data_IF_185108328881
#
_entry.id   IF_185108328881
#
_cell.length_a   1.000
_cell.length_b   1.000
_cell.length_c   1.000
_cell.angle_alpha   90.00
_cell.angle_beta   90.00
_cell.angle_gamma   90.00
#
_symmetry.space_group_name_H-M   'P 1'
#
loop_
_entity.id
_entity.type
_entity.pdbx_description
1 polymer ?
#
# COMPACT_ATOMS: atom_id res chain seq x y z
N UNK A 1 -0.33 0.40 11.20
CA UNK A 1 -1.28 1.33 9.92
C UNK A 1 -1.11 2.57 10.84
N UNK A 2 -1.25 2.74 11.96
CA UNK A 2 -1.70 4.00 12.77
C UNK A 2 -0.42 4.91 12.78
N UNK A 3 0.16 5.74 12.26
CA UNK A 3 0.61 7.56 12.54
C UNK A 3 0.51 7.71 12.90
N UNK A 4 0.66 8.90 13.75
CA UNK A 4 0.60 9.98 14.25
C UNK A 4 0.36 11.40 13.64
N UNK A 5 1.53 11.35 12.47
CA UNK A 5 2.09 12.09 11.78
C UNK A 5 2.62 11.87 10.42
N UNK A 6 2.88 12.78 8.91
CA UNK A 6 3.79 11.83 8.19
C UNK A 6 5.20 12.00 8.76
N UNK A 7 6.14 11.13 8.63
CA UNK A 7 7.49 11.15 8.95
C UNK A 7 8.50 12.00 7.09
N UNK A 8 9.92 11.42 7.60
CA UNK A 8 10.70 12.21 6.48
C UNK A 8 11.04 13.61 6.24
N UNK A 9 10.69 14.52 7.06
CA UNK A 9 10.79 15.63 7.79
C UNK A 9 11.65 15.89 8.68
N UNK A 10 12.25 16.92 8.74
CA UNK A 10 13.15 17.57 9.48
C UNK A 10 13.52 19.02 9.49
N UNK A 11 13.35 19.90 10.28
CA UNK A 11 13.59 21.45 10.73
C UNK A 11 14.98 21.33 11.04
N UNK A 12 15.58 20.49 11.40
CA UNK A 12 16.79 20.82 11.95
C UNK A 12 18.05 20.34 11.04
N UNK A 13 18.96 21.13 10.44
CA UNK A 13 20.08 20.28 9.79
C UNK A 13 20.56 18.78 10.37
N UNK A 14 21.57 18.48 9.42
CA UNK A 14 21.71 16.76 9.78
C UNK A 14 23.00 16.89 10.70
N UNK A 15 22.77 16.07 11.89
CA UNK A 15 23.85 15.63 12.52
C UNK A 15 24.91 15.42 12.17
N UNK A 16 25.87 16.01 12.33
CA UNK A 16 27.07 15.91 11.75
C UNK A 16 27.98 14.65 12.47
N UNK A 17 27.39 14.98 14.13
CA UNK A 17 28.34 13.80 14.54
C UNK A 17 27.60 12.46 14.69
N UNK A 18 26.49 11.96 14.10
CA UNK A 18 25.58 11.08 13.73
C UNK A 18 26.50 9.86 13.18
N UNK A 19 26.70 8.40 14.19
CA UNK A 19 27.44 7.50 13.78
C UNK A 19 27.04 6.62 12.22
N UNK A 20 27.29 6.33 11.66
CA UNK A 20 26.55 5.77 10.67
C UNK A 20 26.31 4.43 10.94
N UNK A 21 24.90 3.80 10.47
CA UNK A 21 24.35 2.65 10.73
C UNK A 21 24.72 2.11 9.64
N UNK A 22 24.19 0.22 9.44
CA UNK A 22 24.06 -0.44 8.33
C UNK A 22 23.01 -0.73 8.19
N UNK A 23 22.19 0.03 7.01
CA UNK A 23 20.41 -0.93 6.68
C UNK A 23 20.57 -2.19 6.06
N UNK A 24 20.40 -2.95 6.48
CA UNK A 24 20.00 -4.61 5.80
C UNK A 24 18.88 -4.40 5.16
N UNK A 25 17.55 -3.89 5.31
CA UNK A 25 16.80 -3.55 4.05
C UNK A 25 17.63 -2.81 2.92
N UNK A 26 18.42 -1.95 2.92
CA UNK A 26 18.84 -1.45 1.42
C UNK A 26 20.33 -1.26 1.31
N UNK A 27 21.13 -2.68 2.20
CA UNK A 27 22.33 -2.93 1.75
C UNK A 27 23.60 -2.11 1.67
N UNK A 28 23.40 -1.02 2.69
CA UNK A 28 23.98 0.36 2.80
C UNK A 28 24.29 0.73 4.21
N UNK A 29 25.74 0.97 4.43
CA UNK A 29 26.24 1.85 5.36
C UNK A 29 25.62 3.47 5.41
N UNK A 30 25.52 4.07 6.64
CA UNK A 30 25.02 5.21 6.64
C UNK A 30 24.06 6.10 6.68
N UNK A 31 23.00 4.61 6.07
CA UNK A 31 21.83 5.20 5.80
C UNK A 31 20.96 6.57 6.35
N UNK A 32 21.09 5.99 7.61
CA UNK A 32 20.48 6.99 8.74
C UNK A 32 20.94 8.59 8.42
N UNK A 33 21.89 8.47 8.13
CA UNK A 33 22.75 9.56 7.72
C UNK A 33 22.04 10.47 6.27
N UNK A 34 21.66 9.62 5.30
CA UNK A 34 21.33 10.02 4.00
C UNK A 34 19.58 10.39 4.49
N UNK A 35 18.93 9.45 5.52
CA UNK A 35 17.58 9.79 5.66
C UNK A 35 17.80 11.52 6.41
N UNK A 36 18.80 11.33 7.20
CA UNK A 36 18.57 12.89 8.05
C UNK A 36 18.64 14.45 6.69
N UNK A 37 19.81 14.24 5.86
CA UNK A 37 19.83 14.88 4.32
C UNK A 37 18.86 15.05 3.92
N UNK A 38 18.03 13.96 3.39
CA UNK A 38 17.07 14.30 2.45
C UNK A 38 15.48 14.49 3.60
N UNK A 39 15.51 14.31 4.46
CA UNK A 39 14.43 14.93 5.58
C UNK A 39 14.59 16.29 5.33
N UNK A 40 15.74 17.07 6.04
CA UNK A 40 16.09 18.01 5.58
C UNK A 40 16.00 19.38 4.79
N UNK A 41 16.45 18.70 3.47
CA UNK A 41 16.25 19.23 1.85
C UNK A 41 14.70 19.49 2.06
N UNK A 42 13.87 18.08 1.91
CA UNK A 42 12.75 18.35 1.64
C UNK A 42 12.28 19.13 2.50
N UNK A 43 12.55 19.79 3.92
CA UNK A 43 11.44 20.76 5.05
C UNK A 43 12.14 21.94 4.06
N UNK A 44 13.32 22.01 3.89
CA UNK A 44 13.91 23.49 3.18
C UNK A 44 13.17 23.54 1.52
N UNK A 45 12.93 22.46 0.83
CA UNK A 45 12.26 22.82 -0.31
C UNK A 45 11.00 22.96 0.17
N UNK A 46 10.37 22.32 0.87
CA UNK A 46 9.00 22.79 1.18
C UNK A 46 8.65 24.05 1.83
N UNK A 47 9.66 24.65 2.60
CA UNK A 47 9.30 25.84 3.08
C UNK A 47 9.93 26.94 2.35
N UNK A 48 10.31 26.78 0.80
CA UNK A 48 10.81 27.92 0.49
C UNK A 48 9.83 28.62 -0.22
N UNK A 49 9.92 29.97 -0.62
CA UNK A 49 8.87 30.56 -1.60
C UNK A 49 8.24 30.29 -2.51
N UNK A 50 9.22 29.38 -3.39
CA UNK A 50 8.72 29.00 -4.72
C UNK A 50 8.34 27.53 -4.47
N UNK A 51 7.98 27.21 -3.80
CA UNK A 51 7.01 25.81 -3.49
C UNK A 51 5.89 25.41 -3.32
N UNK A 52 5.45 24.71 -4.30
CA UNK A 52 3.99 24.54 -4.26
C UNK A 52 2.88 24.45 -2.64
N UNK A 53 1.98 25.10 -2.32
CA UNK A 53 1.75 25.12 -1.15
C UNK A 53 0.78 23.64 -0.84
N UNK A 54 0.77 22.88 -0.50
CA UNK A 54 0.09 21.57 -0.27
C UNK A 54 -0.65 21.09 0.59
N UNK A 55 -1.49 20.09 0.51
CA UNK A 55 -1.95 19.68 1.88
C UNK A 55 -1.90 18.21 1.46
N UNK A 56 -1.29 17.59 2.92
CA UNK A 56 -1.16 16.39 3.06
C UNK A 56 -2.09 15.19 3.77
N UNK A 57 -2.70 14.60 3.26
CA UNK A 57 -3.72 13.79 3.92
C UNK A 57 -3.05 12.65 4.13
N UNK A 58 -2.91 11.83 5.56
CA UNK A 58 -2.60 10.22 5.66
C UNK A 58 -4.07 9.93 6.31
N UNK A 59 -4.96 9.18 5.40
CA UNK A 59 -6.10 8.76 5.96
C UNK A 59 -5.96 7.41 6.70
N UNK A 60 -7.03 7.09 7.58
CA UNK A 60 -7.19 6.11 8.18
C UNK A 60 -8.53 5.52 7.92
N UNK A 61 -8.24 4.33 7.74
CA UNK A 61 -10.15 3.99 7.09
C UNK A 61 -9.99 2.23 7.70
N UNK A 62 -9.93 2.41 8.44
CA UNK A 62 -10.20 0.71 9.31
C UNK A 62 -11.45 0.78 8.91
N UNK A 63 -11.84 -0.67 9.35
CA UNK A 63 -13.23 -1.65 9.31
C UNK A 63 -13.18 -2.62 10.07
N UNK A 64 -14.44 -3.10 10.40
CA UNK A 64 -14.98 -3.76 11.52
C UNK A 64 -13.99 -5.77 11.28
N UNK A 65 -12.98 -5.84 10.13
CA UNK A 65 -12.45 -6.87 10.11
C UNK A 65 -10.94 -6.39 9.81
N UNK A 66 -10.76 -5.47 9.88
CA UNK A 66 -8.89 -5.06 9.28
C UNK A 66 -8.72 -3.47 9.48
N UNK A 67 -8.02 -3.01 9.92
CA UNK A 67 -7.29 -2.08 9.83
C UNK A 67 -7.05 -1.07 8.72
N UNK A 68 -7.48 -1.39 7.38
CA UNK A 68 -7.22 -0.82 6.06
C UNK A 68 -8.90 -1.78 5.11
N UNK A 69 -9.49 -0.49 4.70
CA UNK A 69 -10.61 -1.13 3.88
C UNK A 69 -10.37 -1.23 2.42
N UNK A 70 -9.23 -1.04 2.11
CA UNK A 70 -8.77 -0.89 0.61
C UNK A 70 -9.08 0.42 -0.08
N UNK A 71 -9.49 1.44 0.81
CA UNK A 71 -10.26 2.79 0.45
C UNK A 71 -11.12 2.44 -1.05
N UNK A 72 -11.98 1.21 -0.85
CA UNK A 72 -12.67 1.83 -2.08
C UNK A 72 -13.92 0.85 -1.83
N UNK A 73 -15.05 1.20 -2.82
CA UNK A 73 -16.41 0.93 -2.27
C UNK A 73 -16.63 -0.77 -2.73
N UNK A 74 -16.69 -0.99 -1.35
CA UNK A 74 -16.90 -2.57 -1.69
C UNK A 74 -18.63 -3.41 -1.20
N UNK A 75 -18.89 -4.17 -1.60
CA UNK A 75 -20.30 -5.02 -1.07
C UNK A 75 -19.99 -5.61 0.54
N UNK A 76 -19.05 -6.12 0.59
CA UNK A 76 -18.54 -6.72 2.30
C UNK A 76 -18.30 -5.58 3.36
N UNK A 77 -17.14 -4.90 3.03
CA UNK A 77 -16.86 -3.32 3.88
C UNK A 77 -17.79 -1.70 3.61
N UNK A 78 -18.22 -1.93 2.83
CA UNK A 78 -19.07 -0.95 2.16
C UNK A 78 -18.33 0.02 1.19
N UNK A 79 -18.82 1.39 1.40
CA UNK A 79 -18.71 2.33 0.96
C UNK A 79 -17.63 3.49 0.91
N UNK A 80 -16.76 3.14 1.21
CA UNK A 80 -15.68 3.83 1.83
C UNK A 80 -14.90 4.41 0.75
N UNK A 81 -14.36 4.20 -0.32
CA UNK A 81 -13.92 4.62 -1.66
C UNK A 81 -14.57 6.18 -1.55
N UNK A 82 -16.42 6.05 -1.80
CA UNK A 82 -17.17 7.16 -1.94
C UNK A 82 -16.93 8.13 -0.63
N UNK A 83 -16.99 7.45 0.48
CA UNK A 83 -17.02 7.99 1.90
C UNK A 83 -15.50 8.99 1.73
N UNK A 84 -14.29 8.42 1.27
CA UNK A 84 -13.08 9.62 1.42
C UNK A 84 -12.95 10.36 0.32
N UNK A 85 -13.55 10.14 -1.03
CA UNK A 85 -13.92 10.97 -2.32
C UNK A 85 -14.63 12.07 -2.40
N UNK A 86 -15.79 11.76 -1.77
CA UNK A 86 -17.38 12.63 -1.88
C UNK A 86 -17.71 13.63 -0.57
N UNK A 87 -16.89 12.59 1.00
CA UNK A 87 -17.19 13.32 2.27
C UNK A 87 -16.38 14.16 2.87
N UNK A 88 -15.38 13.19 3.23
CA UNK A 88 -13.71 13.55 3.93
C UNK A 88 -13.17 14.42 2.96
N UNK A 89 -12.82 14.06 1.83
CA UNK A 89 -11.68 14.99 0.96
C UNK A 89 -12.69 16.34 1.06
N UNK A 90 -13.46 16.79 0.44
CA UNK A 90 -14.70 17.83 0.22
C UNK A 90 -14.44 18.73 1.60
N UNK A 91 -15.02 17.95 2.74
CA UNK A 91 -14.89 18.60 4.16
C UNK A 91 -13.60 19.27 4.45
N UNK A 92 -12.20 18.27 4.00
CA UNK A 92 -11.01 19.09 4.82
C UNK A 92 -10.21 19.97 4.02
N UNK A 93 -10.49 20.08 2.17
CA UNK A 93 -10.84 20.97 1.33
C UNK A 93 -11.46 22.38 1.97
N UNK A 94 -12.51 22.23 2.30
CA UNK A 94 -13.23 23.53 2.95
C UNK A 94 -12.88 24.24 4.10
N UNK A 95 -12.21 23.33 4.47
CA UNK A 95 -12.14 23.30 6.44
C UNK A 95 -10.56 24.12 5.90
N UNK A 96 -9.96 23.48 5.13
CA UNK A 96 -8.15 24.01 4.86
C UNK A 96 -8.43 24.67 3.67
N UNK A 97 -8.82 25.04 2.93
CA UNK A 97 -8.91 25.95 1.73
C UNK A 97 -8.22 25.24 0.85
N UNK A 98 -8.64 24.00 0.85
CA UNK A 98 -7.82 23.08 -0.74
C UNK A 98 -8.38 23.42 -1.47
N UNK A 99 -7.94 23.30 -3.09
CA UNK A 99 -8.00 23.78 -4.18
C UNK A 99 -9.86 23.22 -4.49
N UNK A 100 -9.55 22.14 -4.22
CA UNK A 100 -11.08 21.53 -4.73
C UNK A 100 -11.43 20.50 -6.04
N UNK A 101 -10.33 20.75 -6.84
CA UNK A 101 -10.30 20.54 -8.13
C UNK A 101 -9.38 19.26 -8.36
N UNK A 102 -9.74 18.26 -9.27
CA UNK A 102 -8.75 16.95 -9.64
C UNK A 102 -7.62 17.16 -9.89
N UNK A 103 -7.02 18.35 -10.96
CA UNK A 103 -6.03 18.58 -11.45
C UNK A 103 -4.93 18.72 -10.62
N UNK A 104 -5.82 19.32 -8.79
CA UNK A 104 -4.63 19.79 -8.16
C UNK A 104 -4.24 18.60 -6.57
N UNK A 105 -4.61 17.41 -7.15
CA UNK A 105 -5.11 16.36 -6.29
C UNK A 105 -3.81 15.25 -7.10
N UNK A 106 -3.22 14.24 -6.02
CA UNK A 106 -2.40 13.10 -6.84
C UNK A 106 -2.38 12.37 -5.33
N UNK A 107 -1.81 10.90 -5.61
CA UNK A 107 -1.83 10.11 -4.55
C UNK A 107 -0.31 9.56 -5.05
N UNK A 108 0.00 8.84 -3.60
CA UNK A 108 0.81 8.06 -3.69
C UNK A 108 1.18 6.97 -2.12
N UNK A 109 1.18 5.77 -2.73
CA UNK A 109 1.59 4.36 -1.87
C UNK A 109 2.51 3.47 -2.10
N UNK A 110 2.22 2.75 -1.79
CA UNK A 110 3.60 1.97 -1.61
C UNK A 110 2.83 0.22 -1.07
N UNK A 111 3.36 -0.82 -1.57
CA UNK A 111 1.93 -2.23 -1.30
C UNK A 111 1.11 -1.84 -1.55
N UNK A 112 -0.19 -2.00 -0.59
CA UNK A 112 -1.68 -1.96 -0.08
C UNK A 112 -2.05 -0.95 -0.79
N UNK A 113 -1.46 0.61 -0.17
CA UNK A 113 -1.51 1.80 -0.71
C UNK A 113 -0.73 1.95 -2.22
N UNK A 114 0.10 1.08 -2.66
CA UNK A 114 0.42 1.49 -4.00
C UNK A 114 -0.74 1.38 -4.71
N UNK A 115 -1.67 -0.12 -4.53
CA UNK A 115 -2.70 -0.32 -5.17
C UNK A 115 -4.08 0.56 -4.88
N UNK A 116 -3.97 1.31 -3.74
CA UNK A 116 -5.24 1.69 -3.67
C UNK A 116 -4.88 3.10 -4.43
N UNK A 117 -3.59 3.63 -4.67
CA UNK A 117 -3.53 4.59 -5.37
C UNK A 117 -4.03 4.64 -6.76
N UNK A 118 -3.51 3.96 -7.27
CA UNK A 118 -3.61 3.28 -8.77
C UNK A 118 -5.55 2.98 -8.87
N UNK A 119 -5.95 2.03 -7.83
CA UNK A 119 -7.34 2.38 -7.87
C UNK A 119 -8.15 3.15 -7.95
N UNK A 120 -7.80 3.88 -6.95
CA UNK A 120 -8.57 5.58 -6.48
C UNK A 120 -8.24 6.84 -8.05
N UNK A 121 -6.94 6.34 -8.84
CA UNK A 121 -6.96 6.99 -9.75
C UNK A 121 -7.67 6.27 -10.94
N UNK A 122 -8.29 4.93 -11.39
CA UNK A 122 -8.92 4.49 -11.85
C UNK A 122 -10.41 4.23 -11.78
N UNK A 123 -11.00 4.46 -10.38
CA UNK A 123 -12.60 4.50 -10.46
C UNK A 123 -12.77 5.76 -10.48
N UNK A 124 -12.08 7.03 -10.18
CA UNK A 124 -11.95 8.38 -9.70
C UNK A 124 -11.20 9.27 -10.45
N UNK A 125 -11.36 9.18 -11.77
CA UNK A 125 -10.18 9.44 -12.92
C UNK A 125 -10.21 10.96 -13.07
N UNK A 126 -11.25 11.42 -13.13
CA UNK A 126 -11.58 13.30 -12.87
C UNK A 126 -10.94 14.20 -11.69
N UNK A 127 -10.85 13.15 -10.37
CA UNK A 127 -10.55 13.67 -9.21
C UNK A 127 -9.29 13.79 -8.84
N UNK A 128 -8.65 12.87 -9.51
CA UNK A 128 -6.71 13.28 -9.42
C UNK A 128 -6.24 13.11 -10.47
N UNK A 129 -5.17 14.06 -10.65
CA UNK A 129 -4.00 14.36 -11.70
C UNK A 129 -3.29 13.33 -11.96
N UNK A 130 -2.45 12.59 -10.74
CA UNK A 130 -1.76 11.28 -11.18
C UNK A 130 -1.93 10.28 -9.79
N UNK A 131 -1.20 9.42 -10.17
CA UNK A 131 -1.01 8.17 -9.01
C UNK A 131 0.76 7.88 -9.05
N UNK A 132 0.94 7.90 -7.81
CA UNK A 132 2.72 7.29 -8.12
C UNK A 132 2.29 5.99 -6.92
N UNK A 133 2.30 4.69 -7.81
CA UNK A 133 1.92 3.07 -7.17
C UNK A 133 3.44 2.90 -7.34
N UNK A 134 3.88 2.95 -5.98
CA UNK A 134 5.20 1.84 -6.13
C UNK A 134 4.79 0.73 -5.36
N UNK A 135 5.46 -0.60 -6.02
CA UNK A 135 5.37 -1.92 -5.58
C UNK A 135 4.03 -2.14 -5.31
N UNK A 136 3.19 -1.82 -5.96
CA UNK A 136 1.89 -2.43 -5.67
C UNK A 136 0.65 -3.74 -5.14
N UNK A 137 0.57 -3.89 -4.46
CA UNK A 137 -0.40 -5.46 -4.65
C UNK A 137 -0.86 -5.79 -5.81
N UNK A 138 -1.27 -6.70 -6.04
CA UNK A 138 -1.21 -7.58 -7.20
C UNK A 138 -2.96 -6.23 -7.94
N UNK A 139 -2.45 -5.84 -9.33
CA UNK A 139 -3.59 -5.16 -9.72
C UNK A 139 -4.76 -5.90 -10.64
N UNK A 140 -3.92 -6.75 -11.44
CA UNK A 140 -5.11 -8.36 -12.05
C UNK A 140 -4.52 -9.69 -11.37
N UNK A 141 -5.96 -10.49 -11.19
CA UNK A 141 -5.69 -11.53 -10.30
C UNK A 141 -5.34 -12.68 -11.89
N UNK A 142 -4.90 -12.90 -12.88
CA UNK A 142 -4.35 -13.70 -13.97
C UNK A 142 -3.04 -14.19 -13.80
N UNK A 143 -2.40 -13.76 -12.75
CA UNK A 143 -0.99 -13.99 -12.21
C UNK A 143 -0.65 -14.03 -10.47
N UNK A 144 -2.07 -14.20 -9.76
CA UNK A 144 -1.63 -13.63 -8.39
C UNK A 144 -0.71 -14.76 -7.69
N UNK A 145 0.43 -14.28 -7.23
CA UNK A 145 1.81 -15.11 -7.24
C UNK A 145 1.90 -15.88 -8.55
N UNK A 146 1.18 -16.94 -8.58
CA UNK A 146 1.48 -17.99 -9.74
C UNK A 146 -0.08 -18.90 -10.08
N UNK A 147 -1.14 -18.16 -9.61
CA UNK A 147 -2.27 -18.55 -10.32
C UNK A 147 -2.99 -17.19 -10.60
N UNK A 148 -3.58 -18.14 -12.03
CA UNK A 148 -4.67 -17.55 -12.58
C UNK A 148 -6.10 -17.81 -12.29
N UNK A 149 -7.01 -16.67 -11.45
CA UNK A 149 -7.97 -16.87 -10.67
C UNK A 149 -8.82 -17.44 -11.59
N UNK A 150 -8.63 -16.56 -12.91
CA UNK A 150 -9.69 -16.53 -13.43
C UNK A 150 -10.21 -18.08 -14.34
N UNK A 151 -9.01 -18.66 -14.50
CA UNK A 151 -8.87 -19.87 -15.57
C UNK A 151 -8.49 -21.13 -14.98
N UNK A 152 -8.04 -20.81 -13.53
CA UNK A 152 -7.16 -22.22 -13.11
C UNK A 152 -8.71 -22.86 -12.04
N UNK A 153 -8.69 -23.94 -11.72
CA UNK A 153 -9.72 -24.63 -11.23
C UNK A 153 -9.28 -24.67 -9.35
N UNK A 154 -8.25 -24.40 -9.55
CA UNK A 154 -7.75 -24.36 -8.14
C UNK A 154 -6.39 -23.92 -7.88
N UNK A 155 -6.38 -23.15 -6.61
CA UNK A 155 -5.18 -22.09 -6.25
C UNK A 155 -3.80 -22.97 -5.78
N UNK A 156 -3.99 -24.23 -5.09
CA UNK A 156 -3.08 -24.99 -4.73
C UNK A 156 -2.16 -25.96 -5.30
N UNK A 157 -2.44 -26.37 -6.77
CA UNK A 157 -1.73 -27.48 -7.22
C UNK A 157 -1.81 -27.25 -8.99
N UNK A 158 -1.22 -27.55 -9.89
CA UNK A 158 -0.92 -27.71 -10.72
C UNK A 158 -1.65 -29.13 -11.35
N UNK A 159 -1.90 -29.74 -11.91
CA UNK A 159 -2.51 -30.89 -12.76
C UNK A 159 -1.67 -31.41 -13.96
N UNK A 160 -0.88 -32.24 -13.47
CA UNK A 160 -0.37 -33.09 -15.06
C UNK A 160 -0.52 -34.18 -14.96
N UNK A 161 -0.28 -35.14 -16.06
CA UNK A 161 -0.79 -36.12 -16.33
C UNK A 161 -0.13 -37.32 -15.83
N UNK A 162 0.71 -37.52 -14.91
CA UNK A 162 1.15 -38.35 -13.76
C UNK A 162 1.08 -38.03 -12.25
N UNK A 163 1.22 -36.61 -11.65
CA UNK A 163 1.42 -36.00 -10.69
C UNK A 163 1.34 -34.65 -10.70
N UNK A 164 0.29 -33.98 -9.60
CA UNK A 164 -0.05 -32.75 -8.79
C UNK A 164 0.93 -32.27 -7.98
N UNK A 165 1.87 -30.81 -8.57
CA UNK A 165 2.60 -30.07 -8.13
C UNK A 165 1.82 -28.88 -7.50
N UNK A 166 2.37 -28.68 -6.17
CA UNK A 166 1.70 -27.91 -5.47
C UNK A 166 2.40 -26.53 -6.04
N UNK A 167 1.68 -25.58 -5.67
CA UNK A 167 2.41 -24.02 -6.44
C UNK A 167 2.79 -23.74 -5.52
N UNK A 168 3.81 -22.45 -5.75
CA UNK A 168 5.03 -21.79 -4.83
C UNK A 168 3.69 -20.76 -4.45
N UNK A 169 3.83 -19.84 -2.95
CA UNK A 169 3.84 -18.61 -2.75
C UNK A 169 4.62 -18.07 -2.53
N UNK A 170 5.86 -18.38 -1.81
CA UNK A 170 7.09 -17.57 -1.84
C UNK A 170 8.50 -18.49 -1.95
N UNK A 171 9.06 -17.58 -2.67
CA UNK A 171 10.39 -18.37 -3.24
C UNK A 171 11.42 -16.86 -3.66
N UNK A 172 12.85 -17.36 -3.43
CA UNK A 172 14.13 -16.42 -3.31
C UNK A 172 14.53 -16.18 -4.60
N UNK A 173 15.35 -15.24 -4.94
CA UNK A 173 15.71 -14.45 -6.00
C UNK A 173 16.80 -16.22 -6.94
N UNK A 174 16.82 -17.20 -6.08
CA UNK A 174 17.24 -18.68 -7.19
C UNK A 174 16.15 -19.61 -7.65
N UNK A 175 15.15 -19.25 -6.80
CA UNK A 175 13.53 -19.93 -7.25
C UNK A 175 13.78 -20.75 -6.09
N UNK A 176 14.12 -20.94 -5.12
CA UNK A 176 14.05 -21.73 -3.73
C UNK A 176 12.72 -21.86 -2.91
N UNK A 177 11.90 -22.46 -3.33
CA UNK A 177 10.32 -22.40 -2.64
C UNK A 177 10.81 -22.50 -1.28
N UNK A 178 9.95 -21.83 -0.20
CA UNK A 178 9.79 -21.71 1.06
C UNK A 178 8.56 -21.73 1.92
N UNK A 179 7.39 -21.53 0.79
CA UNK A 179 6.11 -21.82 1.24
C UNK A 179 4.92 -22.24 0.00
N UNK A 180 4.48 -23.21 0.08
CA UNK A 180 3.39 -23.57 -1.07
C UNK A 180 2.05 -22.31 -0.85
N UNK A 181 1.07 -22.40 -1.59
CA UNK A 181 -0.05 -21.36 -1.31
C UNK A 181 -1.03 -22.58 -0.68
N UNK A 182 -0.96 -23.59 -0.53
CA UNK A 182 -1.54 -24.12 0.14
C UNK A 182 -1.09 -24.07 1.92
N UNK A 183 0.48 -23.57 2.01
CA UNK A 183 0.51 -23.46 3.29
C UNK A 183 0.47 -22.25 3.82
N UNK A 184 0.02 -21.51 3.08
CA UNK A 184 -0.11 -19.75 3.31
C UNK A 184 -1.32 -19.85 3.66
N UNK A 185 -2.39 -20.11 2.81
CA UNK A 185 -4.22 -20.12 3.50
C UNK A 185 -3.79 -20.86 4.63
N UNK A 186 -3.36 -21.98 4.61
CA UNK A 186 -3.52 -22.69 6.31
C UNK A 186 -2.87 -21.90 7.15
N UNK A 187 -1.80 -20.96 7.30
CA UNK A 187 -1.30 -20.24 8.13
C UNK A 187 -2.57 -19.08 8.49
N UNK A 188 -2.94 -18.56 7.48
CA UNK A 188 -4.40 -17.17 7.54
C UNK A 188 -5.44 -18.21 8.44
N UNK A 189 -5.77 -19.34 7.95
CA UNK A 189 -6.24 -20.15 8.88
C UNK A 189 -6.49 -20.02 10.30
N UNK A 190 -5.17 -20.55 10.43
CA UNK A 190 -4.54 -20.60 11.93
C UNK A 190 -4.41 -19.23 13.10
N UNK A 191 -3.85 -18.27 12.26
CA UNK A 191 -3.74 -16.78 12.65
C UNK A 191 -5.29 -16.16 12.63
N UNK A 192 -5.80 -16.21 11.93
CA UNK A 192 -7.45 -15.75 12.18
C UNK A 192 -8.72 -16.71 11.24
N UNK A 193 -9.32 -16.96 12.01
CA UNK A 193 -10.55 -17.47 11.29
C UNK A 193 -12.09 -16.26 10.77
N UNK A 194 -12.48 -16.60 10.02
CA UNK A 194 -13.87 -16.13 9.30
C UNK A 194 -12.93 -14.32 8.77
N UNK A 195 -12.00 -14.60 8.20
CA UNK A 195 -11.56 -13.64 7.54
C UNK A 195 -11.04 -12.22 8.05
N UNK A 196 -9.81 -13.11 9.47
CA UNK A 196 -9.65 -11.74 10.25
C UNK A 196 -8.00 -11.88 10.92
N UNK A 197 -7.54 -13.00 9.81
CA UNK A 197 -5.96 -13.36 10.14
C UNK A 197 -4.90 -12.46 9.68
N UNK A 198 -5.47 -11.04 9.07
CA UNK A 198 -4.78 -9.75 8.93
C UNK A 198 -3.85 -10.29 7.62
N UNK A 199 -3.57 -11.09 6.97
CA UNK A 199 -2.77 -11.71 5.67
C UNK A 199 -3.76 -11.88 4.28
N UNK A 200 -2.91 -12.00 3.71
CA UNK A 200 -2.87 -11.64 2.50
C UNK A 200 -4.32 -12.39 1.46
N UNK A 201 -4.43 -13.47 2.16
CA UNK A 201 -5.50 -14.18 1.53
C UNK A 201 -7.39 -13.40 2.42
N UNK A 202 -7.36 -13.86 3.22
CA UNK A 202 -8.46 -13.22 4.05
C UNK A 202 -8.72 -11.59 3.44
N UNK A 203 -7.79 -10.99 3.53
CA UNK A 203 -8.11 -9.60 3.30
C UNK A 203 -8.80 -9.31 1.92
N UNK A 204 -8.33 -10.55 0.48
CA UNK A 204 -8.85 -9.95 -0.80
C UNK A 204 -10.13 -10.51 -0.34
N UNK A 205 -10.36 -11.81 0.46
CA UNK A 205 -11.90 -12.44 0.51
C UNK A 205 -12.89 -11.30 1.38
N UNK A 206 -12.29 -10.51 2.14
CA UNK A 206 -12.36 -9.05 3.13
C UNK A 206 -13.05 -7.95 2.45
N UNK A 207 -12.35 -7.70 0.99
CA UNK A 207 -12.71 -6.15 0.60
C UNK A 207 -13.51 -6.81 -1.12
N UNK A 208 -13.63 -8.30 -1.59
CA UNK A 208 -13.77 -8.76 -2.64
C UNK A 208 -15.18 -10.02 -2.27
#
# INVERSE_FOLDING_TARGET
HFSATFGGFREEPPDEDLAPDYSERFQMAGYNRVQQELAHALYRDWTSPDFPRFLVLQIQHANPYYDDSYAVNSQNLGPYGDAIMRELLPYVEERFRGIGEGWARFTYGGSTGGWEALAAQVFYPDEFNGCFAACPDPIDFRAYCLVNLYEELNAYYTEGDFLRVPKPAHRDARGHVSATMAQENHLDHVLGTRFRSGQRLDIWEAVY
#
